data_IF_818442265283
#
_entry.id   IF_818442265283
#
_cell.length_a   1.000
_cell.length_b   1.000
_cell.length_c   1.000
_cell.angle_alpha   90.00
_cell.angle_beta   90.00
_cell.angle_gamma   90.00
#
_symmetry.space_group_name_H-M   'P 1'
#
loop_
_entity.id
_entity.type
_entity.pdbx_description
1 polymer ?
#
# COMPACT_ATOMS: atom_id res chain seq x y z
N UNK A 1 -24.97 -2.13 0.10
CA UNK A 1 -24.02 -1.12 -0.60
C UNK A 1 -23.09 -0.06 0.13
N UNK A 2 -21.51 -0.52 0.62
CA UNK A 2 -20.54 0.10 1.09
C UNK A 2 -20.61 1.33 1.29
N UNK A 3 -21.18 2.55 1.96
CA UNK A 3 -21.12 3.42 2.31
C UNK A 3 -19.71 4.27 2.27
N UNK A 4 -18.80 3.11 2.46
CA UNK A 4 -17.26 3.40 2.61
C UNK A 4 -16.51 4.14 1.27
N UNK A 5 -17.05 3.26 -0.12
CA UNK A 5 -15.92 3.62 -1.52
C UNK A 5 -16.70 4.70 -1.67
N UNK A 6 -17.69 5.67 -1.86
CA UNK A 6 -18.24 7.00 -1.84
C UNK A 6 -17.19 8.34 -0.84
N UNK A 7 -17.12 7.66 0.50
CA UNK A 7 -16.65 8.62 1.50
C UNK A 7 -14.80 8.32 1.40
N UNK A 8 -13.95 7.36 0.47
CA UNK A 8 -13.17 7.21 0.21
C UNK A 8 -12.49 7.99 -0.82
N UNK A 9 -13.48 7.55 -1.87
CA UNK A 9 -13.36 8.45 -3.05
C UNK A 9 -13.54 9.87 -3.13
N UNK A 10 -14.20 10.62 -2.27
CA UNK A 10 -14.37 11.87 -1.69
C UNK A 10 -13.21 12.34 -1.13
N UNK A 11 -12.96 11.09 0.10
CA UNK A 11 -11.15 11.83 0.75
C UNK A 11 -10.09 11.54 -0.59
N UNK A 12 -9.95 11.36 -1.73
CA UNK A 12 -9.44 11.86 -2.32
C UNK A 12 -9.08 12.63 -3.41
N UNK A 13 -10.31 13.04 -3.75
CA UNK A 13 -10.64 13.94 -4.71
C UNK A 13 -10.53 15.40 -4.15
N UNK A 14 -10.30 14.80 -2.20
CA UNK A 14 -10.27 16.27 -1.86
C UNK A 14 -8.95 16.88 -2.00
N UNK A 15 -8.24 15.42 -1.66
CA UNK A 15 -6.51 15.57 -1.44
C UNK A 15 -5.93 16.00 -2.63
N UNK A 16 -6.77 15.66 -4.05
CA UNK A 16 -5.86 15.70 -5.28
C UNK A 16 -6.26 17.69 -5.25
N UNK A 17 -7.38 18.10 -4.51
CA UNK A 17 -7.58 19.33 -4.75
C UNK A 17 -6.62 20.07 -3.37
N UNK A 18 -5.91 19.71 -3.37
CA UNK A 18 -4.93 20.82 -2.03
C UNK A 18 -4.00 21.28 -2.72
N UNK A 19 -3.70 22.42 -2.89
CA UNK A 19 -2.40 22.55 -3.26
C UNK A 19 -1.43 22.19 -3.19
N UNK A 20 -0.57 21.23 -3.80
CA UNK A 20 1.02 20.89 -3.54
C UNK A 20 1.63 21.91 -3.25
N UNK A 21 3.36 22.23 -3.36
CA UNK A 21 3.83 22.83 -1.76
C UNK A 21 4.03 24.34 -1.94
N UNK A 22 3.49 25.01 -3.34
CA UNK A 22 3.42 26.15 -3.46
C UNK A 22 2.88 27.41 -2.17
N UNK A 23 1.70 26.68 -1.82
CA UNK A 23 1.27 26.85 -0.19
C UNK A 23 2.00 27.10 0.69
N UNK A 24 2.93 26.11 1.07
CA UNK A 24 4.22 26.56 2.21
C UNK A 24 4.70 27.75 2.40
N UNK A 25 5.06 28.23 0.65
CA UNK A 25 6.03 29.12 0.56
C UNK A 25 4.88 30.73 0.64
N UNK A 26 3.51 30.87 0.92
CA UNK A 26 2.70 31.44 0.73
C UNK A 26 2.60 32.38 1.79
N UNK A 27 3.94 33.35 2.01
CA UNK A 27 3.91 34.67 3.15
C UNK A 27 5.20 34.60 3.41
N UNK A 28 6.43 33.92 3.35
CA UNK A 28 7.87 33.83 3.41
C UNK A 28 8.05 34.84 2.32
N UNK A 29 8.75 36.12 2.89
CA UNK A 29 9.67 36.90 2.43
C UNK A 29 10.26 36.43 1.13
N UNK A 30 10.79 37.28 0.32
CA UNK A 30 11.37 37.10 -1.12
C UNK A 30 13.15 36.63 -0.47
N UNK A 31 13.32 37.39 0.41
CA UNK A 31 14.77 36.96 1.11
C UNK A 31 15.04 35.66 2.18
N UNK A 32 13.89 35.38 2.28
CA UNK A 32 14.08 34.23 3.22
C UNK A 32 13.79 32.84 2.25
N UNK A 33 13.99 33.19 0.87
CA UNK A 33 13.65 31.92 -0.02
C UNK A 33 14.77 31.47 -1.09
N UNK A 34 15.64 32.48 -0.69
CA UNK A 34 17.20 32.79 -1.49
C UNK A 34 18.17 32.47 -0.56
N UNK A 35 18.80 31.05 -0.89
CA UNK A 35 19.94 30.92 -0.38
C UNK A 35 21.22 31.81 -1.07
N UNK A 36 21.38 32.87 0.03
CA UNK A 36 22.50 33.84 -0.04
C UNK A 36 23.57 32.97 -0.05
N UNK A 37 23.98 32.48 -1.06
CA UNK A 37 25.20 32.12 -1.58
C UNK A 37 25.89 32.79 -2.92
N UNK A 38 26.70 34.08 -2.80
CA UNK A 38 27.55 34.76 -3.29
C UNK A 38 28.82 33.84 -3.89
N UNK A 39 28.59 33.21 -4.54
CA UNK A 39 29.96 32.49 -5.18
C UNK A 39 31.21 33.21 -5.53
N UNK A 40 30.80 34.68 -5.67
CA UNK A 40 31.63 35.80 -6.31
C UNK A 40 31.76 36.03 -7.96
N UNK A 41 32.15 37.32 -8.53
CA UNK A 41 32.37 37.11 -9.58
C UNK A 41 32.50 36.50 -10.65
N UNK A 42 33.32 35.23 -10.85
CA UNK A 42 34.38 34.29 -11.07
C UNK A 42 33.82 33.37 -11.21
N UNK A 43 33.20 32.87 -10.28
CA UNK A 43 32.11 31.97 -10.44
C UNK A 43 30.96 31.96 -11.02
N UNK A 44 30.23 33.02 -10.56
CA UNK A 44 28.98 33.09 -11.46
C UNK A 44 29.56 33.73 -12.75
N UNK A 45 30.49 34.16 -13.35
CA UNK A 45 30.74 33.65 -14.75
C UNK A 45 30.29 32.85 -15.60
N UNK A 46 31.18 31.74 -14.91
CA UNK A 46 31.40 30.11 -14.86
C UNK A 46 29.60 29.51 -15.35
N UNK A 47 28.55 30.14 -14.55
CA UNK A 47 27.38 29.15 -14.51
C UNK A 47 26.61 30.25 -15.73
N UNK A 48 27.31 31.54 -15.38
CA UNK A 48 26.28 32.53 -16.72
C UNK A 48 27.56 31.57 -17.88
N UNK A 49 28.00 30.87 -18.08
CA UNK A 49 28.94 30.58 -19.36
C UNK A 49 28.96 29.37 -19.76
N UNK A 50 28.13 28.15 -18.93
CA UNK A 50 27.40 26.91 -19.29
C UNK A 50 26.35 27.51 -20.01
N UNK A 51 26.07 27.53 -21.41
CA UNK A 51 25.08 27.78 -22.70
C UNK A 51 24.94 26.37 -22.06
N UNK A 52 24.01 25.90 -21.26
CA UNK A 52 22.75 24.71 -21.72
C UNK A 52 21.95 25.68 -22.95
N UNK A 53 23.09 24.92 -23.93
CA UNK A 53 22.01 25.21 -25.68
C UNK A 53 20.75 24.96 -25.23
N UNK A 54 19.77 26.08 -25.14
CA UNK A 54 18.30 25.51 -25.00
C UNK A 54 18.21 25.24 -26.70
N UNK A 55 18.21 23.98 -27.21
CA UNK A 55 18.02 23.37 -28.61
C UNK A 55 16.57 23.17 -28.24
N UNK A 56 15.26 23.49 -29.01
CA UNK A 56 14.58 23.08 -28.71
C UNK A 56 13.63 21.92 -29.30
N UNK A 57 15.17 20.98 -29.73
CA UNK A 57 15.04 19.63 -30.58
C UNK A 57 13.87 18.66 -29.19
N UNK A 58 14.78 18.93 -28.19
CA UNK A 58 13.56 17.84 -27.36
C UNK A 58 12.22 18.31 -26.56
N UNK A 59 12.25 19.16 -26.95
CA UNK A 59 10.41 19.60 -26.47
C UNK A 59 9.37 19.43 -27.68
N UNK A 60 8.71 19.50 -27.09
CA UNK A 60 6.48 19.05 -28.08
C UNK A 60 6.59 20.51 -27.55
N UNK A 61 6.34 21.35 -28.52
CA UNK A 61 5.41 22.67 -28.43
C UNK A 61 4.32 22.44 -29.02
N UNK A 62 2.83 22.76 -27.67
CA UNK A 62 1.90 22.59 -28.45
C UNK A 62 1.13 24.28 -28.09
N UNK A 63 0.36 24.34 -28.91
CA UNK A 63 -0.43 25.35 -29.61
C UNK A 63 -1.72 25.20 -28.66
N UNK A 64 -1.66 25.82 -27.03
CA UNK A 64 -2.92 25.73 -26.68
C UNK A 64 -3.80 26.61 -26.90
N UNK A 65 -5.36 26.83 -27.53
CA UNK A 65 -5.90 28.12 -27.82
C UNK A 65 -6.12 29.02 -26.41
N UNK A 66 -6.24 28.55 -25.09
CA UNK A 66 -6.25 29.21 -24.22
C UNK A 66 -5.33 29.49 -23.32
N UNK A 67 -3.90 28.54 -23.44
CA UNK A 67 -2.97 28.55 -22.31
C UNK A 67 -1.87 28.92 -23.31
N UNK A 68 -1.73 29.66 -24.45
CA UNK A 68 -0.80 29.84 -25.37
C UNK A 68 0.46 28.78 -25.91
N UNK A 69 0.87 28.82 -26.26
CA UNK A 69 2.41 28.02 -26.82
C UNK A 69 3.08 27.22 -25.32
N UNK A 70 2.66 25.95 -25.18
CA UNK A 70 2.81 25.19 -23.80
C UNK A 70 4.33 24.66 -24.43
N UNK A 71 5.60 24.54 -23.87
CA UNK A 71 6.62 23.68 -23.81
C UNK A 71 6.56 22.93 -22.90
N UNK A 72 6.43 21.09 -23.54
CA UNK A 72 6.69 20.00 -23.01
C UNK A 72 7.92 19.36 -23.00
N UNK A 73 8.38 18.59 -22.37
CA UNK A 73 9.48 18.01 -22.48
C UNK A 73 9.34 16.75 -23.32
N UNK A 74 10.17 16.30 -24.25
CA UNK A 74 9.85 14.79 -24.95
C UNK A 74 10.20 13.78 -24.45
N UNK A 75 10.84 13.81 -23.24
CA UNK A 75 11.38 12.86 -21.90
C UNK A 75 10.59 12.60 -20.81
N UNK A 76 9.43 13.21 -20.49
CA UNK A 76 8.48 13.19 -19.41
C UNK A 76 7.73 11.84 -19.16
N UNK A 77 8.21 11.43 -20.33
CA UNK A 77 7.55 9.45 -19.56
C UNK A 77 8.77 9.35 -19.04
N UNK A 78 10.43 9.25 -19.13
CA UNK A 78 11.52 8.64 -17.95
C UNK A 78 10.89 8.92 -16.34
N UNK A 79 10.83 10.03 -16.30
CA UNK A 79 9.94 10.06 -14.55
C UNK A 79 8.69 9.13 -14.71
N UNK A 80 7.97 8.97 -15.38
CA UNK A 80 6.96 8.01 -15.49
C UNK A 80 7.70 6.57 -14.80
N UNK A 81 8.81 5.91 -15.92
CA UNK A 81 9.12 4.87 -15.65
C UNK A 81 10.35 4.95 -14.16
N UNK A 82 10.57 5.86 -13.90
CA UNK A 82 11.73 5.91 -12.70
C UNK A 82 10.59 5.83 -11.32
N UNK A 83 9.50 6.51 -11.58
CA UNK A 83 8.66 6.28 -10.55
C UNK A 83 7.94 4.86 -10.63
N UNK A 84 7.41 3.91 -11.77
CA UNK A 84 7.20 2.93 -11.54
C UNK A 84 8.21 1.88 -11.49
N UNK A 85 9.33 1.92 -11.39
CA UNK A 85 11.12 1.33 -10.69
C UNK A 85 10.11 1.56 -9.25
N UNK A 86 10.50 2.42 -8.84
CA UNK A 86 10.44 2.84 -7.41
C UNK A 86 9.50 2.37 -6.62
N UNK A 87 8.23 1.81 -7.10
CA UNK A 87 6.96 1.52 -6.87
C UNK A 87 7.17 -0.06 -6.61
N UNK A 88 7.81 -0.83 -7.78
CA UNK A 88 7.86 -2.41 -8.10
C UNK A 88 9.34 -2.56 -6.98
N UNK A 89 9.81 -2.00 -6.73
CA UNK A 89 11.08 -2.38 -5.57
C UNK A 89 10.45 -2.08 -4.44
N UNK A 90 9.70 -1.02 -3.86
CA UNK A 90 8.57 -0.96 -2.76
C UNK A 90 7.47 -2.54 -2.59
N UNK A 91 6.85 -2.71 -3.71
CA UNK A 91 6.29 -3.73 -4.07
C UNK A 91 6.67 -5.15 -3.81
N UNK A 92 8.10 -5.04 -4.18
CA UNK A 92 8.41 -7.11 -4.08
C UNK A 92 8.67 -6.65 -2.68
N UNK A 93 9.65 -5.66 -2.14
CA UNK A 93 9.81 -5.70 -0.49
C UNK A 93 8.49 -5.73 0.30
N UNK A 94 7.53 -5.69 0.39
CA UNK A 94 6.40 -5.53 0.60
C UNK A 94 5.77 -6.98 0.48
N UNK A 95 5.92 -7.71 -0.46
CA UNK A 95 5.35 -8.90 -0.49
C UNK A 95 6.54 -10.18 -0.31
N UNK A 96 7.88 -9.79 0.04
CA UNK A 96 8.64 -10.47 0.81
C UNK A 96 8.60 -10.46 2.41
N UNK A 97 8.27 -9.29 3.16
CA UNK A 97 7.58 -9.06 4.42
C UNK A 97 6.25 -9.98 4.45
N UNK A 98 5.25 -9.55 3.59
CA UNK A 98 3.78 -10.24 3.59
C UNK A 98 4.45 -11.91 3.67
N UNK A 99 5.32 -12.65 2.51
CA UNK A 99 5.45 -13.97 2.75
C UNK A 99 6.20 -14.42 3.83
N UNK A 100 7.23 -13.66 4.57
CA UNK A 100 7.52 -14.20 5.80
C UNK A 100 7.66 -14.08 6.96
N UNK A 101 5.76 -13.58 6.90
CA UNK A 101 5.34 -13.40 8.19
C UNK A 101 4.41 -15.26 8.68
N UNK A 102 4.40 -15.39 9.87
CA UNK A 102 3.83 -16.24 10.26
C UNK A 102 2.24 -16.23 10.43
N UNK A 103 1.97 -17.34 9.82
CA UNK A 103 0.23 -17.81 9.63
C UNK A 103 -0.46 -18.24 10.95
N UNK A 104 0.20 -18.32 11.89
CA UNK A 104 -0.17 -19.10 13.42
C UNK A 104 -1.06 -18.02 14.47
N UNK A 105 -1.09 -16.91 14.72
CA UNK A 105 -1.94 -16.10 14.85
C UNK A 105 -2.61 -14.99 14.22
N UNK A 106 -3.89 -15.20 14.73
CA UNK A 106 -5.17 -14.02 14.29
C UNK A 106 -4.52 -12.75 13.78
N UNK A 107 -3.72 -11.72 14.94
CA UNK A 107 -3.56 -10.77 14.62
C UNK A 107 -2.39 -10.70 13.53
N UNK A 108 -1.29 -11.85 12.82
CA UNK A 108 -0.75 -11.67 11.39
C UNK A 108 -1.48 -12.30 10.33
N UNK A 109 -2.74 -12.79 10.38
CA UNK A 109 -3.27 -12.79 9.46
C UNK A 109 -4.17 -12.08 9.13
N UNK A 110 -5.01 -10.76 10.06
CA UNK A 110 -5.29 -9.31 10.00
C UNK A 110 -3.95 -8.34 9.26
N UNK A 111 -3.11 -8.81 9.63
CA UNK A 111 -2.15 -7.79 9.15
C UNK A 111 -1.81 -8.37 7.85
N UNK A 112 -1.78 -9.21 7.56
CA UNK A 112 -1.13 -10.09 6.28
C UNK A 112 -2.31 -9.81 5.17
N UNK A 113 -3.43 -9.60 5.80
CA UNK A 113 -4.93 -9.11 4.56
C UNK A 113 -4.50 -7.82 4.54
N UNK A 114 -4.20 -7.03 5.70
CA UNK A 114 -3.96 -4.93 5.23
C UNK A 114 -3.05 -5.16 3.96
N UNK A 115 -1.72 -5.67 4.54
CA UNK A 115 -0.62 -5.49 3.67
C UNK A 115 -0.48 -6.15 2.33
N UNK A 116 -1.39 -7.20 2.51
CA UNK A 116 -2.05 -7.66 0.73
C UNK A 116 -2.93 -6.97 -0.02
N UNK A 117 -4.12 -5.95 0.95
CA UNK A 117 -4.77 -4.90 0.23
C UNK A 117 -3.66 -3.52 -0.38
N UNK A 118 -2.44 -3.41 0.14
CA UNK A 118 -1.36 -2.46 -0.08
C UNK A 118 -0.55 -2.90 -1.45
N UNK A 119 0.03 -3.92 -1.70
CA UNK A 119 0.64 -4.61 -2.09
C UNK A 119 -0.50 -4.29 -3.54
N UNK A 120 -1.80 -4.98 -3.67
CA UNK A 120 -2.37 -5.02 -4.44
C UNK A 120 -2.80 -3.55 -5.16
N UNK A 121 -2.44 -2.94 -4.24
CA UNK A 121 -2.89 -1.27 -4.52
C UNK A 121 -1.54 -0.45 -5.75
N UNK A 122 -0.38 -0.55 -4.88
CA UNK A 122 0.95 -0.95 -5.35
C UNK A 122 1.01 -1.14 -7.09
N UNK A 123 0.69 -2.53 -6.79
CA UNK A 123 0.86 -2.85 -8.43
C UNK A 123 -0.08 -2.83 -9.21
N UNK A 124 -1.36 -1.97 -8.70
CA UNK A 124 -2.23 -1.61 -9.57
C UNK A 124 -1.83 0.09 -10.37
N UNK A 125 -1.47 0.78 -9.25
CA UNK A 125 -0.46 2.08 -9.76
C UNK A 125 0.71 1.79 -10.73
N UNK A 126 1.27 0.76 -10.21
CA UNK A 126 2.59 0.17 -11.38
C UNK A 126 1.64 0.26 -12.67
N UNK A 127 0.75 -0.23 -13.32
CA UNK A 127 -0.68 -0.63 -14.18
C UNK A 127 -0.63 0.76 -14.38
N UNK A 128 -0.88 1.84 -14.11
CA UNK A 128 -1.35 3.15 -14.46
C UNK A 128 -0.48 4.13 -14.87
N UNK A 129 0.99 3.63 -14.46
CA UNK A 129 2.32 4.09 -14.59
C UNK A 129 2.50 3.51 -16.16
N UNK A 130 2.38 2.41 -16.10
CA UNK A 130 2.14 1.73 -17.63
C UNK A 130 1.09 2.67 -19.23
N UNK A 131 -0.08 2.75 -18.35
CA UNK A 131 -0.63 3.28 -19.55
C UNK A 131 -0.27 4.65 -19.43
N UNK A 132 -0.22 5.54 -18.27
CA UNK A 132 0.52 6.56 -18.80
C UNK A 132 1.84 7.03 -19.90
N UNK A 133 2.45 5.88 -19.59
CA UNK A 133 3.66 5.97 -20.39
C UNK A 133 3.06 5.69 -22.20
N UNK A 134 2.47 4.61 -22.24
CA UNK A 134 1.71 4.20 -23.45
C UNK A 134 0.67 5.50 -24.42
N UNK A 135 -0.01 6.00 -23.07
CA UNK A 135 -0.36 7.66 -23.46
C UNK A 135 0.77 8.61 -24.27
N UNK A 136 1.77 8.67 -23.80
CA UNK A 136 2.94 9.36 -24.11
C UNK A 136 3.64 8.74 -24.98
N UNK A 137 3.16 7.68 -26.02
CA UNK A 137 3.95 6.80 -27.28
C UNK A 137 4.75 6.44 -27.08
N UNK A 138 5.45 6.28 -25.90
CA UNK A 138 7.08 5.80 -25.22
C UNK A 138 6.92 4.25 -25.31
N UNK A 139 7.93 3.38 -26.22
CA UNK A 139 8.13 1.80 -25.97
C UNK A 139 8.11 1.51 -24.58
N UNK A 140 8.50 2.02 -23.59
CA UNK A 140 8.69 1.73 -22.11
C UNK A 140 7.77 0.80 -21.79
N UNK A 141 6.12 1.39 -22.02
CA UNK A 141 5.28 0.33 -21.63
C UNK A 141 5.13 -0.59 -21.52
N UNK A 142 6.15 -1.62 -22.36
CA UNK A 142 6.07 -3.12 -22.78
C UNK A 142 7.06 -3.86 -21.57
N UNK A 143 7.89 -2.88 -21.24
CA UNK A 143 8.22 -3.09 -19.76
C UNK A 143 7.66 -3.22 -18.41
N UNK A 144 6.95 -1.93 -18.49
CA UNK A 144 6.41 -1.50 -17.48
C UNK A 144 4.85 -2.23 -16.82
N UNK A 145 4.61 -2.80 -17.88
CA UNK A 145 2.93 -3.15 -17.78
C UNK A 145 3.04 -4.75 -17.62
N UNK A 146 3.76 -5.24 -17.93
CA UNK A 146 3.92 -7.11 -17.56
C UNK A 146 4.38 -7.15 -16.19
N UNK A 147 4.98 -6.27 -15.60
CA UNK A 147 5.47 -6.13 -14.13
C UNK A 147 4.95 -5.99 -13.46
N UNK A 148 4.11 -5.36 -13.40
CA UNK A 148 2.61 -4.38 -13.24
C UNK A 148 1.29 -5.43 -12.97
N UNK A 149 1.46 -6.29 -13.72
CA UNK A 149 0.48 -7.47 -14.20
C UNK A 149 1.19 -8.78 -13.53
N UNK A 150 1.96 -9.27 -13.08
CA UNK A 150 2.82 -10.23 -12.73
C UNK A 150 2.93 -9.86 -11.49
N UNK A 151 2.88 -9.31 -10.71
CA UNK A 151 3.20 -8.52 -8.76
C UNK A 151 1.61 -8.29 -8.55
N UNK A 152 0.62 -8.10 -9.15
CA UNK A 152 -0.88 -7.98 -9.27
C UNK A 152 -0.88 -9.20 -8.89
N UNK A 153 -0.69 -10.34 -10.19
CA UNK A 153 -1.21 -11.76 -9.84
C UNK A 153 -0.70 -12.48 -9.01
N UNK A 154 0.93 -12.52 -8.53
CA UNK A 154 1.59 -13.06 -7.43
C UNK A 154 0.97 -12.71 -5.80
N UNK A 155 0.58 -10.93 -5.62
CA UNK A 155 -0.14 -10.20 -4.38
C UNK A 155 -1.40 -11.54 -4.45
N UNK A 156 -2.17 -11.80 -5.78
CA UNK A 156 -3.51 -12.65 -5.39
C UNK A 156 -3.75 -14.02 -5.03
N UNK A 157 -2.65 -14.59 -5.60
CA UNK A 157 -2.08 -15.82 -5.19
C UNK A 157 -1.57 -15.62 -3.03
N UNK A 158 -0.95 -14.99 -3.42
CA UNK A 158 -0.35 -14.75 -1.98
C UNK A 158 -1.91 -14.72 -0.94
N UNK A 159 -2.57 -13.72 -1.11
CA UNK A 159 -3.81 -13.44 -0.63
C UNK A 159 -4.85 -15.18 -0.83
N UNK A 160 -4.80 -15.69 -1.86
CA UNK A 160 -5.50 -16.99 -1.71
C UNK A 160 -5.31 -18.13 -0.73
N UNK A 161 -3.26 -18.24 -0.71
CA UNK A 161 -3.07 -18.72 0.73
C UNK A 161 -3.31 -18.31 1.74
N UNK A 162 -3.53 -17.04 2.26
CA UNK A 162 -3.72 -16.26 3.28
C UNK A 162 -5.04 -16.93 3.69
N UNK A 163 -6.08 -17.02 2.60
CA UNK A 163 -7.79 -17.38 3.13
C UNK A 163 -7.46 -18.27 3.68
N UNK A 164 -6.35 -19.25 2.75
CA UNK A 164 -6.30 -20.70 2.84
C UNK A 164 -6.14 -21.32 4.68
N UNK A 165 -5.09 -20.55 5.06
CA UNK A 165 -4.54 -20.73 6.40
C UNK A 165 -5.95 -20.19 7.57
N UNK A 166 -6.83 -18.98 6.94
CA UNK A 166 -7.97 -18.60 8.00
C UNK A 166 -8.71 -19.67 8.22
N UNK A 167 -9.32 -20.56 7.23
CA UNK A 167 -10.02 -21.70 7.26
C UNK A 167 -9.28 -22.67 8.18
N UNK A 168 -8.85 -22.83 8.39
CA UNK A 168 -8.25 -24.23 8.86
C UNK A 168 -7.43 -23.54 10.61
N UNK A 169 -7.75 -22.30 10.76
CA UNK A 169 -7.78 -21.97 11.99
C UNK A 169 -9.05 -21.65 12.41
N UNK A 170 -10.11 -21.43 11.62
CA UNK A 170 -11.54 -21.24 12.76
C UNK A 170 -11.90 -23.05 12.57
N UNK A 171 -11.65 -24.13 12.26
CA UNK A 171 -11.35 -25.12 12.09
C UNK A 171 -11.46 -25.87 13.24
N UNK A 172 -9.68 -25.56 13.63
CA UNK A 172 -9.45 -25.96 14.82
C UNK A 172 -9.64 -25.24 15.96
N UNK A 173 -10.39 -24.42 15.74
CA UNK A 173 -10.88 -23.33 16.98
C UNK A 173 -12.24 -24.11 17.73
N UNK A 174 -12.90 -24.37 16.24
CA UNK A 174 -13.97 -25.40 17.06
C UNK A 174 -13.96 -26.33 17.39
N UNK A 175 -13.00 -27.39 16.62
CA UNK A 175 -12.51 -28.86 17.29
C UNK A 175 -12.44 -28.31 18.53
N UNK A 176 -11.11 -27.54 18.94
CA UNK A 176 -10.87 -27.38 20.19
C UNK A 176 -12.26 -27.09 21.18
N UNK A 177 -13.23 -26.12 20.39
CA UNK A 177 -14.49 -25.83 21.74
C UNK A 177 -15.25 -27.06 21.51
N UNK A 178 -15.75 -27.98 20.45
CA UNK A 178 -15.98 -29.72 20.34
C UNK A 178 -15.49 -30.81 21.69
N UNK A 179 -14.41 -30.83 21.57
CA UNK A 179 -13.68 -31.33 22.72
C UNK A 179 -13.58 -30.78 23.97
N UNK A 180 -13.69 -29.61 24.26
CA UNK A 180 -14.35 -28.84 25.46
C UNK A 180 -15.20 -28.79 25.81
N UNK A 181 -16.27 -29.12 24.49
CA UNK A 181 -17.75 -29.21 24.87
C UNK A 181 -18.79 -30.62 25.65
N UNK A 182 -17.76 -31.60 25.56
CA UNK A 182 -18.05 -32.70 26.83
C UNK A 182 -16.98 -32.95 27.89
N UNK A 183 -16.95 -31.94 28.41
CA UNK A 183 -16.80 -31.92 29.48
C UNK A 183 -18.01 -31.00 30.66
N UNK A 184 -19.06 -32.00 29.97
CA UNK A 184 -20.51 -32.32 30.94
C UNK A 184 -20.28 -32.87 31.75
N UNK A 185 -19.97 -32.29 33.30
CA UNK A 185 -19.68 -33.09 34.48
C UNK A 185 -20.80 -33.84 34.33
N UNK A 186 -20.26 -35.63 34.65
CA UNK A 186 -21.32 -36.29 34.94
C UNK A 186 -22.29 -35.61 36.37
N UNK A 187 -23.41 -35.71 36.06
CA UNK A 187 -24.70 -35.16 37.30
C UNK A 187 -24.32 -36.00 38.17
N UNK A 188 -23.48 -36.96 38.04
CA UNK A 188 -23.21 -38.16 39.36
C UNK A 188 -21.42 -37.69 39.88
N UNK A 189 -21.20 -36.81 39.59
CA UNK A 189 -19.56 -36.50 40.12
C UNK A 189 -19.77 -34.89 40.39
N UNK A 190 -21.47 -34.05 40.38
CA UNK A 190 -21.27 -33.34 41.22
C UNK A 190 -21.35 -33.23 42.89
N UNK A 191 -20.61 -32.53 42.98
CA UNK A 191 -20.21 -32.34 44.38
C UNK A 191 -21.74 -32.33 45.18
N UNK A 192 -22.21 -33.10 46.03
CA UNK A 192 -22.91 -32.76 47.00
C UNK A 192 -22.97 -31.87 48.05
N UNK A 193 -23.32 -30.57 48.20
CA UNK A 193 -23.23 -29.23 49.13
C UNK A 193 -23.06 -29.90 50.49
N UNK A 194 -21.71 -30.31 51.16
CA UNK A 194 -21.60 -30.75 52.60
C UNK A 194 -20.63 -30.54 53.28
N UNK A 195 -21.07 -30.04 54.22
CA UNK A 195 -19.18 -30.40 55.23
C UNK A 195 -18.56 -32.01 55.12
N UNK A 196 -17.09 -32.26 55.45
CA UNK A 196 -17.16 -33.52 55.27
C UNK A 196 -17.68 -34.54 56.77
N UNK A 197 -18.55 -34.96 56.79
CA UNK A 197 -19.36 -35.51 57.58
C UNK A 197 -20.91 -35.79 57.83
N UNK A 198 -21.48 -35.07 56.55
CA UNK A 198 -22.69 -34.76 56.77
C UNK A 198 -23.58 -35.48 55.57
N UNK A 199 -22.84 -36.42 55.57
CA UNK A 199 -23.69 -37.83 54.69
C UNK A 199 -24.44 -38.34 55.08
N UNK A 200 -26.06 -38.77 54.46
CA UNK A 200 -27.06 -39.27 55.15
C UNK A 200 -26.75 -40.59 54.82
N UNK A 201 -26.80 -41.74 56.15
CA UNK A 201 -26.42 -43.23 55.64
C UNK A 201 -26.45 -43.95 54.82
N UNK A 202 -27.26 -43.23 53.85
CA UNK A 202 -28.18 -44.77 52.92
C UNK A 202 -27.44 -43.98 51.33
N UNK A 203 -26.63 -44.74 50.54
CA UNK A 203 -26.58 -45.04 49.11
C UNK A 203 -25.06 -44.69 49.18
N UNK A 204 -24.17 -45.74 48.88
CA UNK A 204 -23.26 -46.43 48.21
C UNK A 204 -22.96 -47.47 48.01
N UNK A 205 -24.31 -48.18 48.31
CA UNK A 205 -23.83 -49.77 47.24
C UNK A 205 -25.58 -49.99 46.91
N UNK A 206 -26.23 -49.48 45.48
CA UNK A 206 -26.80 -50.09 44.54
C UNK A 206 -26.54 -49.40 43.62
#
# INVERSE_FOLDING_TARGET
MNKALPLLAAGLALAALLPAPASAQLGSRAEEQTFDYDPGAAAAEKVKASPAEVTFEDAEIVNHPVYGTIVLSKYRWRNWVTRALYLTLINIALLAIILAMPRSDEVNLIVGYTLCGVSMTVSFWIVLCAVLILTLKAAAWTYVLPVGLVSGAVGYLVLMRIKKSDISLTELKESFQKMNAPATEDPRLNSVPGTPGDWPGDDFLR
#
